data_IF_273013923202
#
_entry.id   IF_273013923202
#
_cell.length_a   1.000
_cell.length_b   1.000
_cell.length_c   1.000
_cell.angle_alpha   90.00
_cell.angle_beta   90.00
_cell.angle_gamma   90.00
#
_symmetry.space_group_name_H-M   'P 1'
#
loop_
_entity.id
_entity.type
_entity.pdbx_description
1 polymer ?
#
# COMPACT_ATOMS: atom_id res chain seq x y z
N UNK A 1 -29.31 -66.67 33.62
CA UNK A 1 -29.65 -65.33 33.92
C UNK A 1 -29.50 -64.24 33.15
N UNK A 2 -30.09 -64.21 31.49
CA UNK A 2 -29.57 -63.19 30.35
C UNK A 2 -29.59 -61.61 31.38
N UNK A 3 -30.38 -61.28 32.84
CA UNK A 3 -30.51 -60.06 33.17
C UNK A 3 -28.98 -60.12 34.12
N UNK A 4 -28.19 -60.77 34.13
CA UNK A 4 -27.41 -60.50 35.02
C UNK A 4 -25.45 -60.30 33.73
N UNK A 5 -25.73 -60.70 32.81
CA UNK A 5 -25.09 -60.06 31.79
C UNK A 5 -25.36 -58.89 30.90
N UNK A 6 -26.46 -58.39 30.73
CA UNK A 6 -27.06 -57.71 30.24
C UNK A 6 -26.32 -56.11 31.20
N UNK A 7 -26.84 -56.38 32.74
CA UNK A 7 -26.58 -55.79 33.76
C UNK A 7 -24.53 -55.46 33.95
N UNK A 8 -23.74 -56.49 33.76
CA UNK A 8 -22.54 -56.29 33.27
C UNK A 8 -21.89 -55.55 32.37
N UNK A 9 -22.76 -55.73 31.06
CA UNK A 9 -22.36 -54.91 29.66
C UNK A 9 -22.51 -53.51 30.30
N UNK A 10 -24.05 -52.99 30.72
CA UNK A 10 -24.29 -51.58 30.96
C UNK A 10 -23.38 -50.85 31.94
N UNK A 11 -22.70 -52.29 32.80
CA UNK A 11 -21.64 -51.37 33.67
C UNK A 11 -20.47 -51.49 33.16
N UNK A 12 -19.81 -52.11 31.54
CA UNK A 12 -18.56 -51.91 31.02
C UNK A 12 -19.15 -51.10 30.04
N UNK A 13 -19.90 -50.77 29.39
CA UNK A 13 -20.69 -50.17 28.84
C UNK A 13 -20.36 -48.25 29.14
N UNK A 14 -20.91 -48.27 30.47
CA UNK A 14 -20.80 -47.12 31.66
C UNK A 14 -18.89 -46.93 31.69
N UNK A 15 -18.60 -47.67 31.68
CA UNK A 15 -16.89 -47.35 31.86
C UNK A 15 -16.29 -47.13 30.65
N UNK A 16 -16.54 -47.78 29.50
CA UNK A 16 -15.98 -46.86 28.09
C UNK A 16 -16.59 -45.57 27.66
N UNK A 17 -17.75 -45.20 28.12
CA UNK A 17 -18.34 -44.25 27.86
C UNK A 17 -17.60 -43.04 28.82
N UNK A 18 -17.45 -43.21 29.45
CA UNK A 18 -16.69 -42.61 30.64
C UNK A 18 -15.01 -42.14 30.49
N UNK A 19 -14.85 -43.40 30.05
CA UNK A 19 -13.15 -43.67 29.18
C UNK A 19 -13.36 -42.22 28.29
N UNK A 20 -13.89 -42.64 27.09
CA UNK A 20 -14.24 -41.99 26.39
C UNK A 20 -14.54 -39.93 26.17
N UNK A 21 -15.21 -39.94 26.99
CA UNK A 21 -15.08 -38.79 27.60
C UNK A 21 -14.14 -37.92 28.51
N UNK A 22 -13.57 -39.00 29.24
CA UNK A 22 -12.18 -38.36 29.51
C UNK A 22 -11.02 -38.37 28.26
N UNK A 23 -11.43 -39.22 27.31
CA UNK A 23 -10.62 -38.98 26.27
C UNK A 23 -10.73 -37.92 25.61
N UNK A 24 -12.04 -37.46 25.44
CA UNK A 24 -12.34 -35.64 24.49
C UNK A 24 -12.35 -34.97 25.20
N UNK A 25 -11.99 -34.73 26.51
CA UNK A 25 -11.52 -33.50 27.34
C UNK A 25 -9.90 -33.55 27.15
N UNK A 26 -9.21 -34.42 27.00
CA UNK A 26 -7.61 -34.31 26.54
C UNK A 26 -7.61 -33.65 25.12
N UNK A 27 -8.43 -34.39 24.51
CA UNK A 27 -8.24 -33.66 22.87
C UNK A 27 -8.73 -32.30 23.14
N UNK A 28 -9.82 -31.81 23.35
CA UNK A 28 -10.26 -30.24 23.61
C UNK A 28 -9.41 -29.83 24.15
N UNK A 29 -8.48 -30.09 25.57
CA UNK A 29 -7.67 -29.42 26.07
C UNK A 29 -6.30 -29.31 24.85
N UNK A 30 -5.66 -30.19 24.46
CA UNK A 30 -4.66 -30.72 23.63
C UNK A 30 -5.27 -29.59 21.69
N UNK A 31 -6.38 -29.48 21.70
CA UNK A 31 -6.88 -28.88 20.48
C UNK A 31 -6.36 -27.22 20.70
N UNK A 32 -6.85 -26.97 22.14
CA UNK A 32 -6.78 -25.60 22.69
C UNK A 32 -5.32 -25.59 22.52
N UNK A 33 -4.13 -26.24 23.28
CA UNK A 33 -3.00 -26.09 22.90
C UNK A 33 -2.66 -25.85 21.51
N UNK A 34 -2.92 -26.59 20.76
CA UNK A 34 -2.55 -26.61 19.75
C UNK A 34 -2.57 -25.44 18.44
N UNK A 35 -4.10 -24.47 18.77
CA UNK A 35 -4.43 -23.31 18.25
C UNK A 35 -3.72 -21.88 19.09
N UNK A 36 -3.22 -22.52 19.96
CA UNK A 36 -2.33 -21.73 21.00
C UNK A 36 -0.91 -21.29 20.40
N UNK A 37 0.07 -22.30 20.25
CA UNK A 37 1.23 -22.69 19.96
C UNK A 37 0.94 -22.35 18.13
N UNK A 38 0.17 -22.47 17.28
CA UNK A 38 -0.17 -21.88 16.25
C UNK A 38 -0.38 -20.62 15.91
N UNK A 39 -1.07 -19.66 16.90
CA UNK A 39 -1.44 -18.17 17.16
C UNK A 39 0.17 -17.99 17.48
N UNK A 40 0.87 -18.35 18.54
CA UNK A 40 2.30 -17.99 18.44
C UNK A 40 3.46 -18.08 17.90
N UNK A 41 3.31 -19.00 16.77
CA UNK A 41 4.41 -18.99 15.81
C UNK A 41 3.64 -17.99 14.51
N UNK A 42 2.40 -17.92 14.98
CA UNK A 42 2.24 -16.31 13.36
C UNK A 42 2.28 -15.16 14.35
N UNK A 43 2.83 -15.00 15.40
CA UNK A 43 3.01 -13.47 16.30
C UNK A 43 4.72 -13.71 15.98
N UNK A 44 5.26 -14.93 16.06
CA UNK A 44 6.34 -15.16 15.91
C UNK A 44 7.38 -14.26 14.76
N UNK A 45 6.50 -14.93 13.65
CA UNK A 45 6.65 -14.71 12.14
C UNK A 45 6.55 -12.96 12.21
N UNK A 46 5.08 -11.98 12.30
CA UNK A 46 5.02 -10.84 12.40
C UNK A 46 5.69 -10.27 12.91
N UNK A 47 6.97 -10.83 14.36
CA UNK A 47 7.84 -10.24 14.78
C UNK A 47 8.58 -10.18 14.14
N UNK A 48 9.12 -10.98 13.33
CA UNK A 48 10.47 -11.20 12.72
C UNK A 48 10.35 -10.53 11.42
N UNK A 49 9.43 -10.30 10.73
CA UNK A 49 8.89 -9.70 9.57
C UNK A 49 8.84 -8.37 9.82
N UNK A 50 8.18 -7.73 11.25
CA UNK A 50 8.82 -6.38 11.39
C UNK A 50 9.67 -6.08 11.76
N UNK A 51 10.87 -6.53 12.47
CA UNK A 51 11.98 -6.61 12.75
C UNK A 51 12.76 -6.26 11.56
N UNK A 52 12.59 -7.59 10.15
CA UNK A 52 13.30 -7.36 9.09
C UNK A 52 12.57 -5.68 8.72
N UNK A 53 11.66 -5.18 8.62
CA UNK A 53 10.82 -3.90 7.78
C UNK A 53 11.39 -2.53 8.87
N UNK A 54 11.99 -2.76 10.34
CA UNK A 54 12.79 -1.66 11.09
C UNK A 54 13.95 -1.86 10.20
N UNK A 55 14.61 -2.95 10.32
CA UNK A 55 16.15 -2.75 9.94
C UNK A 55 16.23 -2.28 8.26
N UNK A 56 15.22 -2.78 7.33
CA UNK A 56 15.10 -1.92 6.79
C UNK A 56 14.94 -0.69 6.21
N UNK A 57 13.98 0.11 6.99
CA UNK A 57 13.53 1.21 6.93
C UNK A 57 15.09 2.08 7.88
N UNK A 58 15.95 1.86 8.79
CA UNK A 58 17.00 2.20 9.21
C UNK A 58 18.09 2.43 8.12
N UNK A 59 18.53 1.41 7.35
CA UNK A 59 18.94 0.94 6.24
C UNK A 59 18.67 2.16 5.14
N UNK A 60 17.59 2.50 4.72
CA UNK A 60 16.25 3.43 3.84
C UNK A 60 17.02 5.01 4.35
N UNK A 61 16.84 5.04 5.63
CA UNK A 61 17.27 6.20 5.99
C UNK A 61 18.25 7.04 5.80
N UNK A 62 19.37 5.73 6.44
CA UNK A 62 20.94 6.02 5.98
C UNK A 62 21.25 6.73 4.80
N UNK A 63 20.32 5.60 3.71
CA UNK A 63 20.65 5.85 2.44
C UNK A 63 20.20 6.61 1.84
N UNK A 64 19.06 7.16 2.62
CA UNK A 64 18.51 8.58 1.88
C UNK A 64 19.57 9.68 2.32
N UNK A 65 20.00 9.37 3.46
CA UNK A 65 21.06 10.20 3.89
C UNK A 65 22.21 10.96 2.87
N UNK A 66 22.64 9.52 2.84
CA UNK A 66 23.92 9.37 1.60
C UNK A 66 23.58 9.85 0.21
N UNK A 67 22.14 9.67 0.15
CA UNK A 67 21.79 10.16 -1.37
C UNK A 67 21.57 11.60 -1.46
N UNK A 68 21.47 12.79 -0.32
CA UNK A 68 21.33 13.53 -0.13
C UNK A 68 22.84 14.05 -0.45
N UNK A 69 23.59 14.14 0.19
CA UNK A 69 24.90 14.16 0.06
C UNK A 69 25.82 14.18 -1.12
N UNK A 70 25.55 13.02 -1.56
CA UNK A 70 26.17 12.99 -3.37
C UNK A 70 25.55 13.81 -4.15
N UNK A 71 23.77 14.36 -3.82
CA UNK A 71 23.47 14.95 -4.77
C UNK A 71 24.15 16.70 -4.33
N UNK A 72 24.58 17.02 -3.73
CA UNK A 72 24.87 18.19 -2.94
C UNK A 72 26.34 17.98 -3.57
N UNK A 73 27.31 17.43 -3.75
CA UNK A 73 28.61 16.88 -4.35
C UNK A 73 28.37 17.49 -5.93
N UNK A 74 27.45 15.93 -6.38
CA UNK A 74 27.31 16.46 -7.53
C UNK A 74 26.62 17.71 -8.47
N UNK A 75 26.04 18.43 -7.68
CA UNK A 75 25.59 19.58 -7.54
C UNK A 75 26.87 20.68 -7.90
N UNK A 76 28.00 20.43 -7.28
CA UNK A 76 29.22 21.17 -6.58
C UNK A 76 29.44 20.84 -8.06
N UNK A 77 29.94 20.12 -8.23
CA UNK A 77 30.75 19.47 -9.96
C UNK A 77 30.05 20.13 -10.89
N UNK A 78 28.96 19.99 -11.16
CA UNK A 78 28.02 20.68 -12.62
C UNK A 78 28.31 22.14 -12.00
N UNK A 79 28.01 23.12 -11.38
CA UNK A 79 28.17 24.25 -10.73
C UNK A 79 29.07 24.57 -11.55
N UNK A 80 30.71 24.29 -10.96
CA UNK A 80 31.50 24.13 -11.53
C UNK A 80 31.98 24.55 -12.74
N UNK A 81 31.28 23.31 -13.32
CA UNK A 81 31.66 23.02 -14.54
C UNK A 81 30.38 23.74 -15.88
N UNK A 82 29.44 24.21 -15.31
CA UNK A 82 28.40 25.28 -15.81
C UNK A 82 28.89 26.46 -15.78
N UNK A 83 29.92 27.26 -14.92
CA UNK A 83 30.56 28.28 -14.50
C UNK A 83 31.67 28.23 -15.54
N UNK A 84 32.56 27.10 -15.44
CA UNK A 84 33.75 27.10 -16.20
C UNK A 84 33.35 27.35 -17.47
N UNK A 85 32.64 26.56 -18.06
CA UNK A 85 31.57 26.58 -19.47
C UNK A 85 31.88 27.94 -20.17
N UNK A 86 31.01 28.57 -19.13
CA UNK A 86 30.67 30.27 -19.17
C UNK A 86 31.47 31.26 -19.27
N UNK A 87 32.70 30.88 -18.80
CA UNK A 87 34.04 31.71 -18.64
C UNK A 87 34.64 31.17 -19.29
N UNK A 88 34.75 30.15 -19.99
CA UNK A 88 35.74 29.60 -21.54
C UNK A 88 35.78 30.38 -22.67
N UNK A 89 36.60 30.25 -23.71
CA UNK A 89 36.30 31.00 -24.55
C UNK A 89 35.67 31.07 -25.52
N UNK A 90 34.24 30.35 -24.85
CA UNK A 90 33.67 29.84 -26.41
C UNK A 90 32.19 30.32 -26.15
N UNK A 91 31.52 30.71 -24.87
CA UNK A 91 30.19 31.47 -24.75
C UNK A 91 30.06 32.63 -24.35
N UNK A 92 30.50 33.64 -23.51
CA UNK A 92 29.59 34.74 -22.82
C UNK A 92 31.18 35.90 -22.95
N UNK A 93 32.17 35.55 -22.57
CA UNK A 93 32.91 36.47 -22.72
C UNK A 93 33.49 36.91 -23.98
N UNK A 94 33.28 36.71 -25.14
CA UNK A 94 33.19 37.32 -26.75
C UNK A 94 32.29 38.69 -26.85
N UNK A 95 31.05 39.09 -25.91
CA UNK A 95 30.52 39.75 -25.79
C UNK A 95 30.46 40.92 -25.23
N UNK A 96 30.21 42.17 -25.51
CA UNK A 96 31.32 43.46 -25.07
C UNK A 96 30.36 43.75 -23.53
N UNK A 97 29.22 43.53 -23.42
CA UNK A 97 28.61 43.56 -22.02
C UNK A 97 28.86 42.90 -20.91
N UNK A 98 29.51 41.97 -21.20
CA UNK A 98 30.22 40.52 -20.40
C UNK A 98 31.41 40.48 -20.07
N UNK A 99 32.03 41.14 -20.79
CA UNK A 99 33.21 41.50 -21.14
C UNK A 99 33.58 42.53 -20.25
N UNK A 100 32.95 44.04 -19.91
CA UNK A 100 32.65 44.65 -19.18
C UNK A 100 32.90 44.15 -17.48
N UNK A 101 31.61 43.62 -17.14
CA UNK A 101 31.14 42.95 -15.96
C UNK A 101 32.07 41.57 -15.05
N UNK A 102 32.91 40.97 -16.16
CA UNK A 102 33.41 39.71 -16.20
C UNK A 102 35.01 40.32 -15.64
N UNK A 103 35.41 40.77 -16.60
CA UNK A 103 37.22 40.90 -16.82
C UNK A 103 37.31 41.52 -15.27
N UNK A 104 36.50 42.63 -14.75
CA UNK A 104 37.47 42.94 -13.34
C UNK A 104 36.95 42.33 -12.19
N UNK A 105 36.33 41.11 -12.49
CA UNK A 105 35.39 40.09 -11.44
C UNK A 105 36.54 38.61 -11.47
N UNK A 106 36.97 38.68 -12.50
CA UNK A 106 37.31 37.28 -13.01
C UNK A 106 38.82 37.27 -13.26
N UNK A 107 39.42 38.00 -13.77
CA UNK A 107 41.10 38.14 -14.30
C UNK A 107 41.50 38.93 -12.90
N UNK A 108 41.33 39.66 -11.98
CA UNK A 108 41.69 41.05 -11.24
C UNK A 108 42.35 39.98 -10.19
N UNK A 109 41.36 39.46 -9.45
CA UNK A 109 40.94 38.94 -8.46
C UNK A 109 40.67 37.09 -8.13
N UNK A 110 41.36 36.17 -8.09
CA UNK A 110 40.97 34.68 -8.10
C UNK A 110 40.03 34.44 -6.84
N UNK A 111 39.93 35.50 -6.20
CA UNK A 111 39.63 35.36 -4.66
C UNK A 111 38.33 35.63 -4.54
N UNK A 112 37.51 36.72 -5.44
CA UNK A 112 36.43 37.25 -5.61
C UNK A 112 35.01 36.24 -6.39
N UNK A 113 36.55 35.61 -7.77
CA UNK A 113 35.74 34.65 -8.66
C UNK A 113 35.39 33.17 -8.06
N UNK A 114 36.18 33.01 -6.71
CA UNK A 114 35.90 31.40 -6.04
C UNK A 114 34.85 32.10 -5.15
N UNK A 115 34.55 33.11 -4.32
CA UNK A 115 33.16 33.93 -3.55
C UNK A 115 31.62 33.46 -4.29
N UNK A 116 31.77 34.08 -5.54
CA UNK A 116 31.07 33.96 -6.88
C UNK A 116 30.30 32.86 -6.72
N UNK A 117 31.63 32.01 -7.39
CA UNK A 117 31.63 30.13 -7.50
C UNK A 117 30.89 29.08 -6.74
N UNK A 118 31.38 30.08 -5.58
CA UNK A 118 31.02 29.58 -4.16
C UNK A 118 29.54 29.62 -4.02
N UNK A 119 28.64 31.04 -4.04
CA UNK A 119 27.57 31.69 -3.72
C UNK A 119 26.76 30.75 -5.07
N UNK A 120 26.77 30.72 -6.26
CA UNK A 120 26.43 30.20 -6.99
C UNK A 120 26.17 28.58 -7.62
N UNK A 121 26.99 28.15 -6.64
CA UNK A 121 27.18 26.16 -5.97
C UNK A 121 26.05 26.27 -4.91
N UNK A 122 25.83 27.40 -3.81
CA UNK A 122 25.04 27.22 -2.92
C UNK A 122 23.39 27.66 -3.08
N UNK A 123 22.96 27.96 -4.27
CA UNK A 123 22.01 28.90 -4.81
C UNK A 123 21.68 27.40 -5.83
N UNK A 124 22.38 26.43 -6.35
CA UNK A 124 22.00 25.30 -7.23
C UNK A 124 21.77 24.55 -6.63
N UNK A 125 22.63 24.28 -5.45
CA UNK A 125 22.10 23.04 -4.62
C UNK A 125 20.96 23.31 -3.65
N UNK A 126 20.83 24.63 -3.37
CA UNK A 126 19.65 24.85 -2.27
C UNK A 126 18.60 24.98 -3.26
N UNK A 127 18.76 25.18 -4.58
CA UNK A 127 16.98 25.41 -5.69
C UNK A 127 16.95 23.15 -6.00
N UNK A 128 17.81 22.52 -5.76
CA UNK A 128 17.86 21.55 -6.23
C UNK A 128 17.35 20.82 -5.16
N UNK A 129 17.83 20.58 -3.95
CA UNK A 129 17.02 20.63 -2.53
C UNK A 129 15.56 20.80 -2.26
N UNK A 130 15.28 22.42 -2.61
CA UNK A 130 14.19 22.60 -2.90
C UNK A 130 13.11 22.19 -3.79
N UNK A 131 13.16 21.53 -4.93
CA UNK A 131 12.57 20.92 -5.53
C UNK A 131 12.08 19.30 -5.24
N UNK A 132 13.58 19.05 -4.70
CA UNK A 132 13.12 17.69 -4.12
C UNK A 132 12.19 17.47 -3.02
N UNK A 133 12.62 18.62 -2.45
CA UNK A 133 11.21 18.44 -0.99
C UNK A 133 9.90 19.11 -1.41
N UNK A 134 10.19 19.27 -2.57
CA UNK A 134 8.48 20.09 -2.95
C UNK A 134 7.87 18.32 -4.16
N UNK A 135 8.75 18.41 -4.63
CA UNK A 135 8.07 16.52 -5.19
C UNK A 135 7.94 15.27 -3.61
N UNK A 136 8.40 15.49 -3.06
CA UNK A 136 8.37 14.67 -1.84
C UNK A 136 6.97 15.00 -1.09
N UNK A 137 6.67 16.30 -0.75
CA UNK A 137 5.79 16.84 -0.28
C UNK A 137 4.69 16.51 -1.14
N UNK A 138 4.69 16.91 -2.58
CA UNK A 138 3.93 16.43 -3.04
C UNK A 138 3.27 15.03 -3.28
N UNK A 139 4.19 13.95 -3.11
CA UNK A 139 4.04 12.98 -3.21
C UNK A 139 3.23 12.18 -2.15
N UNK A 140 3.54 12.81 -0.46
CA UNK A 140 2.94 12.84 0.63
C UNK A 140 1.71 13.27 1.11
N UNK A 141 0.72 12.68 0.53
CA UNK A 141 -0.71 12.36 1.34
C UNK A 141 -1.67 11.55 0.49
N UNK A 142 -1.20 10.20 1.27
CA UNK A 142 -2.01 9.25 0.49
C UNK A 142 -3.64 9.20 1.70
N UNK A 143 -4.97 9.83 0.92
CA UNK A 143 -5.73 9.07 1.72
C UNK A 143 -6.17 7.58 0.92
N UNK A 144 -5.72 6.81 2.47
CA UNK A 144 -6.54 5.15 1.98
C UNK A 144 -7.54 4.95 2.77
N UNK A 145 -8.51 4.49 1.97
CA UNK A 145 -10.07 3.93 2.53
C UNK A 145 -9.90 2.25 2.35
N UNK A 146 -10.41 1.52 3.89
CA UNK A 146 -10.25 0.18 3.74
C UNK A 146 -11.71 0.24 4.61
N UNK A 147 -12.44 -0.73 3.53
CA UNK A 147 -13.93 -1.48 3.85
C UNK A 147 -13.72 -2.55 3.47
N UNK A 148 -13.83 -3.10 4.75
CA UNK A 148 -14.23 -4.67 5.10
C UNK A 148 -15.70 -5.04 5.05
N UNK A 149 -16.30 -5.56 3.84
CA UNK A 149 -17.16 -5.84 4.46
C UNK A 149 -18.15 -7.12 3.52
N UNK A 150 -18.55 -8.24 4.70
CA UNK A 150 -18.66 -9.86 3.97
C UNK A 150 -19.47 -9.37 3.04
N UNK A 151 -20.24 -9.01 2.09
CA UNK A 151 -21.53 -9.24 1.09
C UNK A 151 -21.49 -10.61 -0.08
N UNK A 152 -22.19 -11.14 -0.34
CA UNK A 152 -22.62 -11.81 -1.62
C UNK A 152 -22.48 -10.98 -3.04
N UNK A 153 -21.88 -12.08 -3.55
CA UNK A 153 -21.32 -11.03 -5.01
C UNK A 153 -21.71 -11.99 -6.34
N UNK A 154 -21.85 -11.40 -7.23
CA UNK A 154 -21.75 -12.05 -8.48
C UNK A 154 -20.68 -12.06 -9.08
N UNK A 155 -20.04 -13.27 -9.76
CA UNK A 155 -19.08 -13.63 -10.25
C UNK A 155 -18.54 -13.35 -11.69
N UNK A 156 -20.02 -13.26 -12.34
CA UNK A 156 -20.42 -13.02 -13.60
C UNK A 156 -19.65 -11.31 -13.87
N UNK A 157 -20.55 -10.41 -13.10
CA UNK A 157 -20.65 -9.23 -13.23
C UNK A 157 -18.96 -9.04 -12.85
N UNK A 158 -18.44 -9.65 -11.80
CA UNK A 158 -17.18 -8.90 -11.11
C UNK A 158 -15.93 -8.99 -12.14
N UNK A 159 -16.18 -10.45 -12.49
CA UNK A 159 -15.52 -10.60 -13.47
C UNK A 159 -15.59 -9.83 -15.13
N UNK A 160 -16.72 -9.49 -15.85
CA UNK A 160 -16.26 -8.77 -16.75
C UNK A 160 -16.35 -7.39 -16.55
N UNK A 161 -16.69 -6.83 -15.32
CA UNK A 161 -15.87 -5.20 -14.78
C UNK A 161 -14.26 -5.43 -14.28
N UNK A 162 -14.32 -6.12 -14.09
CA UNK A 162 -12.80 -6.65 -13.98
C UNK A 162 -11.78 -6.52 -15.60
N UNK A 163 -12.28 -7.15 -15.99
CA UNK A 163 -12.03 -7.30 -17.51
C UNK A 163 -12.03 -5.68 -18.10
N UNK A 164 -12.62 -5.09 -18.05
CA UNK A 164 -12.87 -3.06 -18.24
C UNK A 164 -11.80 -2.37 -17.68
N UNK A 165 -11.14 -3.03 -16.78
CA UNK A 165 -10.31 -1.72 -16.20
C UNK A 165 -8.93 -2.56 -16.14
N UNK A 166 -7.68 -1.33 -16.40
CA UNK A 166 -6.28 -2.14 -16.65
C UNK A 166 -5.71 -2.51 -15.24
N UNK A 167 -5.81 -4.17 -15.04
CA UNK A 167 -4.90 -4.40 -13.92
C UNK A 167 -3.66 -4.20 -14.05
N UNK A 168 -3.21 -3.87 -12.49
CA UNK A 168 -1.68 -3.55 -12.67
C UNK A 168 -1.02 -4.73 -11.32
N UNK A 169 -1.61 -5.54 -10.70
CA UNK A 169 -1.29 -6.59 -9.72
C UNK A 169 -2.48 -7.44 -9.88
N UNK A 170 -2.18 -8.69 -9.56
CA UNK A 170 -3.20 -9.86 -9.36
C UNK A 170 -2.06 -10.92 -8.74
N UNK A 171 -2.94 -11.42 -7.06
CA UNK A 171 -2.57 -11.92 -6.72
C UNK A 171 -3.70 -13.13 -6.00
N UNK A 172 -3.08 -14.30 -6.23
CA UNK A 172 -3.98 -15.34 -5.85
C UNK A 172 -3.56 -16.66 -4.58
N UNK A 173 -4.12 -16.44 -3.19
CA UNK A 173 -4.20 -16.79 -2.58
C UNK A 173 -5.07 -18.48 -2.11
N UNK A 174 -4.52 -19.30 -2.11
CA UNK A 174 -5.20 -20.97 -2.01
C UNK A 174 -4.64 -20.96 -0.94
N UNK A 175 -5.79 -21.03 -0.01
CA UNK A 175 -5.59 -21.54 1.59
C UNK A 175 -6.71 -23.11 2.07
N UNK A 176 -6.64 -23.97 1.25
CA UNK A 176 -7.53 -24.71 1.21
C UNK A 176 -8.70 -25.19 0.55
N UNK A 177 -9.93 -24.89 1.47
CA UNK A 177 -11.02 -24.59 0.71
C UNK A 177 -11.53 -22.99 0.64
N UNK A 178 -10.26 -21.69 0.80
CA UNK A 178 -10.57 -20.76 0.63
C UNK A 178 -9.58 -20.45 -0.62
N UNK A 179 -10.65 -19.91 -1.71
CA UNK A 179 -9.44 -19.07 -2.59
C UNK A 179 -10.21 -17.57 -2.72
N UNK A 180 -8.66 -17.26 -2.56
CA UNK A 180 -9.27 -15.30 -2.54
C UNK A 180 -8.34 -14.73 -3.50
N UNK A 181 -8.85 -14.01 -3.90
CA UNK A 181 -8.17 -13.04 -5.33
C UNK A 181 -8.30 -12.13 -5.04
N UNK A 182 -7.19 -11.28 -4.79
CA UNK A 182 -7.06 -9.86 -5.01
C UNK A 182 -6.14 -9.01 -6.45
N UNK A 183 -7.18 -8.30 -6.51
CA UNK A 183 -6.87 -7.57 -7.52
C UNK A 183 -6.85 -6.30 -7.41
N UNK A 184 -5.85 -5.32 -8.48
CA UNK A 184 -5.66 -3.98 -7.90
C UNK A 184 -5.17 -3.41 -9.23
N UNK A 185 -5.83 -2.24 -9.28
CA UNK A 185 -5.34 -1.61 -10.68
C UNK A 185 -5.68 -0.15 -10.81
N UNK A 186 -5.58 1.11 -11.50
CA UNK A 186 -5.55 2.29 -11.63
C UNK A 186 -6.25 2.73 -12.49
N UNK A 187 -7.12 3.44 -11.85
CA UNK A 187 -8.38 4.37 -12.78
C UNK A 187 -7.77 5.42 -13.73
N UNK A 188 -8.74 5.05 -15.32
CA UNK A 188 -7.77 5.46 -16.65
C UNK A 188 -8.18 7.22 -16.26
N UNK A 189 -9.66 7.57 -15.70
CA UNK A 189 -9.60 8.66 -16.28
C UNK A 189 -9.45 9.92 -15.48
N UNK A 190 -8.31 10.56 -15.33
CA UNK A 190 -7.42 11.43 -14.59
C UNK A 190 -8.83 12.75 -14.15
N UNK A 191 -9.85 13.40 -15.15
CA UNK A 191 -10.74 14.29 -15.09
C UNK A 191 -11.94 14.13 -14.48
N UNK A 192 -12.20 12.84 -14.15
CA UNK A 192 -13.33 12.09 -13.62
C UNK A 192 -12.74 12.20 -12.14
N UNK A 193 -11.65 12.07 -11.49
CA UNK A 193 -11.01 12.02 -10.44
C UNK A 193 -9.92 13.54 -9.73
N UNK A 194 -10.20 14.56 -10.46
CA UNK A 194 -10.25 15.08 -9.85
C UNK A 194 -8.53 15.93 -9.75
N UNK A 195 -7.82 15.08 -10.99
CA UNK A 195 -6.69 15.01 -11.31
C UNK A 195 -5.67 13.86 -11.23
N UNK A 196 -5.96 13.64 -9.75
CA UNK A 196 -5.22 12.21 -9.35
C UNK A 196 -5.79 11.00 -9.70
N UNK A 197 -5.59 9.86 -10.29
CA UNK A 197 -5.91 8.53 -10.39
C UNK A 197 -6.27 7.78 -9.21
N UNK A 198 -7.13 7.23 -8.69
CA UNK A 198 -7.40 6.24 -7.42
C UNK A 198 -6.51 4.82 -8.00
N UNK A 199 -5.73 4.25 -6.79
CA UNK A 199 -5.27 2.71 -7.15
C UNK A 199 -6.52 2.13 -6.59
N UNK A 200 -7.35 1.38 -6.89
CA UNK A 200 -8.71 1.02 -6.26
C UNK A 200 -8.19 -0.75 -6.50
N UNK A 201 -8.10 -1.31 -4.96
CA UNK A 201 -7.91 -3.28 -4.72
C UNK A 201 -9.14 -3.77 -3.84
N UNK A 202 -9.40 -4.67 -5.12
CA UNK A 202 -10.55 -5.73 -4.41
C UNK A 202 -10.16 -6.73 -3.85
N UNK A 203 -10.35 -7.35 -2.70
CA UNK A 203 -10.10 -9.10 -2.23
C UNK A 203 -11.20 -9.65 -2.23
N UNK A 204 -11.90 -10.34 -2.97
CA UNK A 204 -12.58 -11.52 -2.96
C UNK A 204 -12.63 -12.94 -2.70
N UNK A 205 -13.55 -13.83 -2.50
CA UNK A 205 -13.51 -14.97 -2.50
C UNK A 205 -13.78 -15.91 -3.54
N UNK A 206 -12.88 -16.63 -4.40
CA UNK A 206 -13.97 -17.00 -5.29
C UNK A 206 -14.73 -18.09 -5.52
N UNK A 207 -15.09 -19.31 -4.43
CA UNK A 207 -15.43 -20.26 -3.98
C UNK A 207 -16.61 -19.85 -3.52
N UNK A 208 -17.04 -18.61 -2.39
CA UNK A 208 -17.92 -18.92 -1.47
C UNK A 208 -18.80 -17.42 -2.11
N UNK A 209 -18.22 -17.08 -3.32
CA UNK A 209 -18.88 -15.90 -3.99
C UNK A 209 -18.65 -14.23 -3.05
N UNK A 210 -18.07 -14.03 -2.18
CA UNK A 210 -18.22 -13.18 -1.12
C UNK A 210 -17.11 -12.05 -1.53
N UNK A 211 -17.23 -11.27 -1.61
CA UNK A 211 -16.50 -9.37 -1.21
C UNK A 211 -15.93 -9.54 0.31
N UNK A 212 -14.55 -9.46 0.63
CA UNK A 212 -14.23 -9.73 1.71
C UNK A 212 -13.37 -7.99 1.91
N UNK A 213 -12.96 -7.31 1.13
CA UNK A 213 -12.42 -5.91 1.22
C UNK A 213 -12.23 -5.26 0.39
N UNK A 214 -12.34 -4.46 0.26
CA UNK A 214 -12.33 -3.35 -0.66
C UNK A 214 -11.59 -2.19 -0.32
N UNK A 215 -10.37 -1.99 -1.16
CA UNK A 215 -9.18 -0.52 -0.79
C UNK A 215 -9.11 0.15 -1.67
N UNK A 216 -9.54 1.96 -1.48
CA UNK A 216 -9.15 2.66 -2.47
C UNK A 216 -8.14 3.75 -1.88
N UNK A 217 -6.91 3.63 -2.89
CA UNK A 217 -5.79 4.89 -2.15
C UNK A 217 -5.89 6.07 -3.29
N UNK A 218 -5.99 7.06 -2.63
CA UNK A 218 -6.60 8.56 -3.46
C UNK A 218 -4.97 9.62 -2.70
N UNK A 219 -4.33 9.86 -4.02
CA UNK A 219 -3.36 11.03 -3.65
C UNK A 219 -3.83 12.39 -3.62
N UNK A 220 -4.54 12.79 -2.57
CA UNK A 220 -5.15 14.08 -2.01
C UNK A 220 -4.00 15.15 -2.59
N UNK A 221 -2.93 15.10 -2.18
CA UNK A 221 -2.06 16.35 -2.44
C UNK A 221 -1.55 16.67 -3.94
N UNK A 222 -1.92 15.73 -4.74
CA UNK A 222 -1.22 15.70 -6.06
C UNK A 222 -2.44 16.03 -7.20
N UNK A 223 -4.03 15.62 -6.03
CA UNK A 223 -4.88 16.44 -6.94
C UNK A 223 -4.96 17.98 -7.20
N UNK A 224 -6.28 18.74 -7.77
CA UNK A 224 -6.17 20.43 -7.95
C UNK A 224 -6.96 20.37 -6.36
N UNK A 225 -6.56 21.45 -5.35
CA UNK A 225 -6.91 21.72 -4.35
C UNK A 225 -8.42 21.59 -3.92
N UNK A 226 -9.17 22.50 -5.60
CA UNK A 226 -10.53 22.88 -5.78
C UNK A 226 -11.25 21.29 -6.33
N UNK A 227 -10.79 20.46 -6.74
CA UNK A 227 -11.81 19.00 -7.20
C UNK A 227 -11.17 17.87 -6.02
N UNK A 228 -10.38 18.21 -5.12
CA UNK A 228 -10.03 16.96 -4.45
C UNK A 228 -11.40 16.44 -3.62
N UNK A 229 -11.40 15.27 -3.82
CA UNK A 229 -12.56 14.75 -3.14
C UNK A 229 -12.24 14.14 -1.64
N UNK A 230 -13.30 14.90 -1.04
CA UNK A 230 -13.14 13.92 0.07
C UNK A 230 -13.27 12.61 0.49
N UNK A 231 -13.00 11.61 1.43
CA UNK A 231 -13.38 10.47 1.65
C UNK A 231 -14.31 9.97 1.51
N UNK A 232 -15.65 10.61 2.08
CA UNK A 232 -16.85 10.00 2.13
C UNK A 232 -17.39 10.00 0.24
N UNK A 233 -17.01 11.54 -0.41
CA UNK A 233 -17.22 11.63 -1.63
C UNK A 233 -16.45 10.00 -2.33
N UNK A 234 -15.20 10.16 -2.27
CA UNK A 234 -14.37 8.94 -2.52
C UNK A 234 -15.31 7.56 -2.36
N UNK A 235 -15.79 7.55 -1.33
CA UNK A 235 -16.49 5.83 -0.72
C UNK A 235 -18.29 5.65 -1.60
N UNK A 236 -18.43 7.20 -1.48
CA UNK A 236 -20.18 6.99 -2.18
C UNK A 236 -19.90 6.73 -3.44
N UNK A 237 -19.07 7.42 -4.48
CA UNK A 237 -18.80 6.96 -6.01
C UNK A 237 -18.15 5.95 -6.33
N UNK A 238 -17.51 5.45 -5.11
CA UNK A 238 -16.98 4.11 -5.48
C UNK A 238 -18.52 2.19 -5.22
N UNK A 239 -18.85 3.02 -4.26
CA UNK A 239 -20.00 2.26 -3.74
C UNK A 239 -20.83 2.38 -5.02
N UNK A 240 -20.84 3.43 -5.88
CA UNK A 240 -22.45 3.74 -6.72
C UNK A 240 -21.32 3.13 -8.33
N UNK A 241 -20.30 2.99 -8.83
CA UNK A 241 -19.95 2.44 -9.73
C UNK A 241 -20.03 0.81 -9.36
N UNK A 242 -19.72 0.35 -8.45
CA UNK A 242 -19.73 -0.99 -8.04
C UNK A 242 -21.60 -1.38 -7.86
N UNK A 243 -21.92 -0.81 -7.26
CA UNK A 243 -23.67 -0.62 -7.47
C UNK A 243 -24.53 -0.39 -9.42
N UNK A 244 -23.64 0.39 -10.01
CA UNK A 244 -24.00 0.34 -11.36
C UNK A 244 -23.83 -0.98 -12.10
N UNK A 245 -22.36 -1.76 -11.78
CA UNK A 245 -22.35 -3.03 -12.36
C UNK A 245 -22.87 -4.47 -11.56
N UNK A 246 -23.88 -3.84 -10.72
CA UNK A 246 -24.29 -4.94 -10.45
C UNK A 246 -24.26 -5.95 -9.48
N UNK A 247 -22.75 -5.53 -8.99
CA UNK A 247 -21.70 -6.50 -8.17
C UNK A 247 -22.36 -7.05 -6.99
N UNK A 248 -22.98 -6.76 -6.32
CA UNK A 248 -23.75 -6.78 -5.18
C UNK A 248 -25.50 -7.66 -5.19
N UNK A 249 -25.43 -8.88 -4.92
CA UNK A 249 -26.59 -9.43 -4.47
C UNK A 249 -27.22 -9.06 -3.36
N UNK A 250 -28.49 -8.90 -3.30
CA UNK A 250 -29.25 -8.51 -2.55
C UNK A 250 -29.69 -9.83 -1.67
N UNK A 251 -29.33 -9.66 -0.84
CA UNK A 251 -30.30 -10.59 0.40
C UNK A 251 -31.75 -11.16 -0.16
N UNK A 252 -32.12 -12.06 -0.98
CA UNK A 252 -33.56 -12.43 -0.81
C UNK A 252 -33.77 -12.51 0.90
N UNK A 253 -35.50 -12.10 1.17
CA UNK A 253 -35.61 -11.90 2.27
C UNK A 253 -35.35 -13.29 2.71
N UNK A 254 -35.57 -13.81 3.95
CA UNK A 254 -35.93 -15.15 4.35
C UNK A 254 -37.22 -15.62 4.65
N UNK A 255 -37.74 -16.68 3.82
CA UNK A 255 -38.58 -16.84 3.48
C UNK A 255 -39.21 -16.81 5.16
N UNK A 256 -40.61 -16.44 5.62
CA UNK A 256 -41.37 -16.34 6.76
C UNK A 256 -41.42 -17.38 7.28
N UNK A 257 -40.90 -17.15 8.30
CA UNK A 257 -40.73 -18.68 9.56
C UNK A 257 -42.22 -19.54 10.15
N UNK A 258 -43.39 -20.00 9.55
CA UNK A 258 -44.39 -19.96 9.55
C UNK A 258 -44.21 -20.95 11.10
N UNK A 259 -44.55 -20.24 12.19
CA UNK A 259 -44.65 -21.00 13.48
C UNK A 259 -45.75 -22.22 13.54
N UNK A 260 -44.80 -23.33 13.61
CA UNK A 260 -45.66 -24.89 13.96
C UNK A 260 -45.89 -24.53 15.67
N UNK A 261 -47.32 -23.91 15.90
CA UNK A 261 -48.12 -24.37 16.71
C UNK A 261 -48.08 -25.73 17.06
#
# INVERSE_FOLDING_TARGET
SLSSQLKRRVKDLGKKMDGARHELVVLNEMSSIFSEERIYKQQEAIRFQTRSLCELQAINERSAATLQLIQVVLSGSLAFQILHQLTGDWSLLNQNWAKAFLNPLVLDSPGLWFILSLLFWAALAGGLVYVLKTFIYRSQGVVTIRLTRQVPIDMKNLATYIRTKNISDESHVYDGNVKVAKVMWHELFKKEWGGAVPTVQLEYDEENAFMLQIVISYRRRQANKQLAFNADELYTRLMQELDAAKIFTTPEAPPPQTKQS
#
